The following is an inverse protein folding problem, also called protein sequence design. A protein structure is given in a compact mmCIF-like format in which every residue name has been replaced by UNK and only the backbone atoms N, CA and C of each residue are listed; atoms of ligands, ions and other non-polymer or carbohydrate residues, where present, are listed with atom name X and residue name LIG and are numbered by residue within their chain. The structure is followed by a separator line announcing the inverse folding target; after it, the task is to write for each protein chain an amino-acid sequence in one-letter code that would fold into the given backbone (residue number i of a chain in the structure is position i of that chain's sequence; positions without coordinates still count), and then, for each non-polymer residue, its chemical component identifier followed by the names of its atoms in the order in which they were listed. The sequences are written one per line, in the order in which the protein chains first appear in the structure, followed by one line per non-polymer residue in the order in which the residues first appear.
data_IF_607612124632
#
_entry.id   IF_607612124632
#
_cell.length_a   1.000
_cell.length_b   1.000
_cell.length_c   1.000
_cell.angle_alpha   90.00
_cell.angle_beta   90.00
_cell.angle_gamma   90.00
#
_symmetry.space_group_name_H-M   'P 1'
#
loop_
_entity.id
_entity.type
_entity.pdbx_description
1 polymer ?
#
# COMPACT_ATOMS: atom_id res chain seq x y z
N UNK A 1 -23.45 -12.51 -8.27
CA UNK A 1 -23.65 -12.44 -6.69
C UNK A 1 -22.30 -12.67 -6.39
N UNK A 2 -21.92 -13.81 -6.35
CA UNK A 2 -19.91 -13.66 -5.68
C UNK A 2 -19.07 -12.64 -5.92
N UNK A 3 -19.30 -12.22 -7.48
CA UNK A 3 -18.28 -10.79 -7.60
C UNK A 3 -18.37 -9.49 -7.02
N UNK A 4 -19.87 -9.35 -6.85
CA UNK A 4 -20.56 -8.18 -6.34
C UNK A 4 -20.15 -8.24 -4.64
N UNK A 5 -20.14 -9.01 -4.32
CA UNK A 5 -19.61 -9.68 -2.70
C UNK A 5 -18.92 -9.06 -2.72
N UNK A 6 -17.59 -9.67 -3.71
CA UNK A 6 -16.05 -9.56 -3.58
C UNK A 6 -15.61 -8.21 -3.63
N UNK A 7 -16.31 -7.42 -4.86
CA UNK A 7 -15.85 -6.00 -5.24
C UNK A 7 -16.35 -5.24 -3.81
N UNK A 8 -17.65 -5.44 -3.40
CA UNK A 8 -17.86 -4.94 -1.86
C UNK A 8 -17.17 -5.04 -0.94
N UNK A 9 -16.59 -5.99 -0.31
CA UNK A 9 -15.55 -6.29 1.00
C UNK A 9 -14.48 -5.59 0.15
N UNK A 10 -13.63 -5.82 -0.78
CA UNK A 10 -12.10 -4.92 -1.06
C UNK A 10 -12.80 -3.14 -0.84
N UNK A 11 -13.89 -3.09 -1.15
CA UNK A 11 -14.36 -1.34 -1.63
C UNK A 11 -14.01 -1.22 0.21
N UNK A 12 -14.97 -1.57 0.91
CA UNK A 12 -14.94 -1.51 2.10
C UNK A 12 -13.34 -1.31 3.23
N UNK A 13 -12.81 -2.28 2.44
CA UNK A 13 -11.54 -2.51 3.22
C UNK A 13 -10.36 -1.25 2.94
N UNK A 14 -10.32 -1.29 1.24
CA UNK A 14 -9.73 -0.37 0.80
C UNK A 14 -10.00 1.05 1.39
N UNK A 15 -11.26 1.38 1.56
CA UNK A 15 -11.70 2.82 1.82
C UNK A 15 -11.29 2.96 3.35
N UNK A 16 -11.65 1.92 4.62
CA UNK A 16 -11.41 1.94 5.71
C UNK A 16 -10.10 2.15 6.32
N UNK A 17 -9.14 1.58 4.98
CA UNK A 17 -7.61 1.63 5.38
C UNK A 17 -7.15 2.94 4.75
N UNK A 18 -8.06 3.33 4.10
CA UNK A 18 -7.39 4.67 3.33
C UNK A 18 -7.46 6.07 4.50
N UNK A 19 -8.52 5.82 4.76
CA UNK A 19 -9.03 6.83 5.97
C UNK A 19 -8.33 6.63 7.17
N UNK A 20 -8.58 5.38 7.90
CA UNK A 20 -7.43 5.75 8.84
C UNK A 20 -6.20 5.78 8.83
N UNK A 21 -5.34 5.21 7.71
CA UNK A 21 -4.14 5.73 7.32
C UNK A 21 -3.83 7.37 6.59
N UNK A 22 -4.83 8.12 6.30
CA UNK A 22 -4.79 9.42 6.15
C UNK A 22 -4.92 10.17 7.56
N UNK A 23 -5.57 9.33 8.67
CA UNK A 23 -5.79 9.99 10.06
C UNK A 23 -4.59 9.64 11.02
N UNK A 24 -3.83 8.19 10.50
CA UNK A 24 -2.20 8.10 10.84
C UNK A 24 -1.74 9.36 10.48
N UNK A 25 -1.23 9.44 9.15
CA UNK A 25 -1.12 10.49 8.64
C UNK A 25 -0.86 12.23 8.64
N UNK A 26 -2.21 12.61 9.45
CA UNK A 26 -2.09 13.38 10.10
C UNK A 26 -2.17 13.76 11.01
N UNK A 27 -1.72 12.83 12.09
CA UNK A 27 -1.54 13.47 13.51
C UNK A 27 -0.43 13.31 13.61
N UNK A 28 0.24 12.32 12.64
CA UNK A 28 2.20 12.58 12.56
C UNK A 28 2.83 13.30 12.08
N UNK A 29 1.78 14.46 11.17
CA UNK A 29 2.70 15.29 10.94
C UNK A 29 3.14 14.68 9.56
N UNK A 30 3.46 13.39 9.10
CA UNK A 30 3.86 13.02 8.04
C UNK A 30 4.33 13.90 6.61
N UNK A 31 3.67 14.32 6.58
CA UNK A 31 2.49 15.72 5.15
C UNK A 31 3.00 16.89 4.93
N UNK A 32 3.90 17.45 6.23
CA UNK A 32 4.21 18.84 6.07
C UNK A 32 5.82 18.87 5.73
N UNK A 33 6.26 17.34 5.50
CA UNK A 33 7.73 17.84 4.71
C UNK A 33 8.29 16.71 4.11
N UNK A 34 8.27 16.42 2.93
CA UNK A 34 8.57 15.00 2.11
C UNK A 34 10.21 14.20 2.39
N UNK A 35 10.88 15.43 2.90
CA UNK A 35 12.41 15.26 3.79
C UNK A 35 12.11 14.29 5.32
N UNK A 36 11.04 14.59 5.74
CA UNK A 36 10.94 13.57 7.46
C UNK A 36 10.21 12.43 7.35
N UNK A 37 10.18 11.91 5.80
CA UNK A 37 9.61 10.93 5.48
C UNK A 37 11.02 9.59 5.71
N UNK A 38 12.25 9.77 5.17
CA UNK A 38 13.35 9.40 5.37
C UNK A 38 14.61 9.99 6.76
N UNK A 39 14.20 11.31 6.96
CA UNK A 39 15.34 12.22 7.65
C UNK A 39 14.80 11.21 9.18
N UNK A 40 16.17 10.92 9.82
CA UNK A 40 16.25 10.08 11.05
C UNK A 40 15.92 8.76 11.17
N UNK A 41 16.28 8.32 9.96
CA UNK A 41 16.58 6.85 9.61
C UNK A 41 17.48 6.39 10.14
N UNK A 42 17.25 5.18 10.95
CA UNK A 42 16.42 3.94 11.61
C UNK A 42 15.44 4.67 12.48
N UNK A 43 13.95 4.65 11.98
CA UNK A 43 12.92 4.54 12.68
C UNK A 43 12.32 3.66 13.95
N UNK A 44 12.95 3.21 14.92
CA UNK A 44 12.82 1.77 15.72
C UNK A 44 11.96 2.13 16.56
N UNK A 45 11.67 3.26 17.09
CA UNK A 45 10.21 3.07 17.82
C UNK A 45 9.12 3.74 16.95
N UNK A 46 8.25 2.71 16.58
CA UNK A 46 6.98 3.36 16.04
C UNK A 46 6.13 3.16 16.58
N UNK A 47 4.87 4.33 17.10
CA UNK A 47 3.73 4.30 17.30
C UNK A 47 2.93 3.47 17.34
N UNK A 48 2.03 3.02 18.69
CA UNK A 48 1.09 1.53 19.04
C UNK A 48 0.64 1.57 17.32
N UNK A 49 -0.33 2.67 17.15
CA UNK A 49 -1.45 2.80 16.60
C UNK A 49 -0.65 2.37 14.90
N UNK A 50 0.42 2.49 14.53
CA UNK A 50 1.20 2.78 13.26
C UNK A 50 1.45 1.38 13.38
N UNK A 51 2.05 1.03 13.85
CA UNK A 51 2.33 -0.80 14.59
C UNK A 51 1.21 -1.59 13.69
N UNK A 52 0.15 -0.84 14.45
CA UNK A 52 -1.32 -1.83 14.84
C UNK A 52 -1.81 -1.44 13.44
N UNK A 53 -2.02 -0.59 12.75
CA UNK A 53 -2.39 -0.81 11.15
C UNK A 53 -1.50 -1.68 10.69
N UNK A 54 -0.09 -1.71 10.55
CA UNK A 54 0.34 -2.68 9.45
C UNK A 54 0.11 -4.33 9.80
N UNK A 55 -0.20 -4.16 10.82
CA UNK A 55 -0.46 -6.03 11.39
C UNK A 55 -1.54 -5.91 10.63
N UNK A 56 -2.69 -5.14 11.10
CA UNK A 56 -3.87 -5.49 10.34
C UNK A 56 -3.81 -6.07 9.15
N UNK A 57 -3.44 -4.70 8.04
CA UNK A 57 -3.14 -5.29 6.81
C UNK A 57 -2.48 -6.57 6.64
N UNK A 58 -1.45 -6.67 6.94
CA UNK A 58 -1.17 -8.18 6.62
C UNK A 58 -1.75 -9.32 7.49
N UNK A 59 -2.54 -9.01 8.21
CA UNK A 59 -3.61 -9.60 8.82
C UNK A 59 -4.33 -10.06 7.68
N UNK A 60 -5.20 -9.06 7.22
CA UNK A 60 -6.17 -9.11 5.92
C UNK A 60 -5.46 -9.43 4.61
N UNK A 61 -3.88 -9.21 4.33
CA UNK A 61 -3.80 -10.22 3.33
C UNK A 61 -3.82 -11.65 3.56
N UNK A 62 -2.98 -12.06 4.31
CA UNK A 62 -2.96 -12.99 5.05
C UNK A 62 -4.36 -13.72 4.91
N UNK A 63 -5.03 -13.42 5.30
CA UNK A 63 -6.37 -13.99 5.02
C UNK A 63 -6.98 -14.06 4.03
N UNK A 64 -6.72 -13.54 3.11
CA UNK A 64 -7.03 -13.74 1.59
C UNK A 64 -7.15 -15.06 1.11
N UNK A 65 -5.85 -15.65 1.65
CA UNK A 65 -5.29 -16.92 1.21
C UNK A 65 -6.44 -18.17 1.31
N UNK A 66 -6.35 -18.48 2.68
CA UNK A 66 -7.88 -19.26 2.76
C UNK A 66 -9.01 -19.21 2.42
N UNK A 67 -9.44 -17.94 1.64
CA UNK A 67 -10.65 -17.15 1.81
C UNK A 67 -10.51 -17.12 -0.22
N UNK A 68 -9.69 -17.45 -0.66
CA UNK A 68 -9.76 -17.53 -2.06
C UNK A 68 -9.86 -19.22 -2.25
N UNK A 69 -9.17 -20.57 -1.06
CA UNK A 69 -9.57 -21.57 -1.41
C UNK A 69 -10.76 -21.87 -1.11
N UNK A 70 -11.50 -21.20 -0.02
CA UNK A 70 -12.78 -21.68 0.08
C UNK A 70 -13.95 -21.16 -0.84
N UNK A 71 -13.76 -20.34 -1.70
CA UNK A 71 -14.35 -19.56 -2.32
C UNK A 71 -14.52 -20.45 -3.76
N UNK A 72 -13.26 -21.41 -3.80
CA UNK A 72 -13.61 -22.21 -4.92
C UNK A 72 -13.69 -21.55 -6.47
N UNK A 73 -12.64 -20.52 -6.43
CA UNK A 73 -12.41 -19.76 -7.69
C UNK A 73 -11.78 -20.34 -8.68
N UNK A 74 -11.95 -20.00 -9.85
CA UNK A 74 -11.42 -20.92 -11.39
C UNK A 74 -10.61 -20.41 -11.34
N UNK A 75 -8.98 -21.85 -11.47
CA UNK A 75 -7.83 -21.78 -12.02
C UNK A 75 -7.54 -20.53 -12.57
N UNK A 76 -8.26 -20.68 -13.38
CA UNK A 76 -7.78 -19.00 -14.57
C UNK A 76 -7.73 -17.46 -13.80
N UNK A 77 -8.59 -17.45 -12.72
CA UNK A 77 -8.28 -16.38 -12.26
C UNK A 77 -7.75 -16.58 -10.96
N UNK A 78 -7.53 -17.32 -9.85
CA UNK A 78 -6.80 -18.33 -9.03
C UNK A 78 -5.63 -17.19 -9.19
N UNK A 79 -4.83 -17.41 -10.24
CA UNK A 79 -3.23 -17.42 -10.37
C UNK A 79 -2.90 -15.96 -10.52
N UNK A 80 -3.71 -15.17 -11.04
CA UNK A 80 -3.92 -13.34 -11.10
C UNK A 80 -4.36 -12.99 -9.62
N UNK A 81 -5.32 -13.15 -8.58
CA UNK A 81 -5.75 -12.97 -7.51
C UNK A 81 -4.47 -13.22 -6.27
N UNK A 82 -3.74 -14.32 -6.81
CA UNK A 82 -2.85 -14.80 -6.00
C UNK A 82 -1.76 -13.82 -6.16
N UNK A 83 -1.22 -13.78 -7.40
CA UNK A 83 -0.39 -12.67 -7.63
C UNK A 83 -0.70 -11.64 -6.94
N UNK A 84 -1.54 -10.98 -7.41
CA UNK A 84 -2.05 -9.84 -6.95
C UNK A 84 -2.04 -9.19 -5.21
N UNK A 85 -2.13 -10.58 -4.24
CA UNK A 85 -1.88 -10.63 -3.05
C UNK A 85 -0.73 -11.02 -2.53
N UNK A 86 0.02 -11.53 -3.03
CA UNK A 86 1.33 -11.63 -3.03
C UNK A 86 2.44 -10.51 -2.85
N UNK A 87 1.53 -9.90 -4.26
CA UNK A 87 2.37 -8.54 -3.92
C UNK A 87 2.46 -7.41 -2.66
N UNK A 88 1.24 -7.01 -2.59
CA UNK A 88 0.14 -6.80 -1.74
C UNK A 88 0.84 -7.16 0.09
N UNK A 89 1.50 -8.39 -0.26
CA UNK A 89 1.82 -9.11 1.07
C UNK A 89 3.23 -8.86 1.48
N UNK A 90 4.12 -9.29 0.08
CA UNK A 90 5.49 -8.96 0.36
C UNK A 90 5.85 -7.32 0.26
N UNK A 91 5.23 -6.46 -0.33
CA UNK A 91 5.55 -5.04 -0.22
C UNK A 91 5.41 -4.63 1.32
N UNK A 92 4.39 -5.02 2.27
CA UNK A 92 3.80 -4.64 3.07
C UNK A 92 4.80 -5.32 4.21
N UNK A 93 5.04 -6.36 3.93
CA UNK A 93 5.79 -6.96 4.78
C UNK A 93 7.84 -6.67 4.60
N UNK A 94 8.04 -6.68 3.60
CA UNK A 94 9.09 -6.02 3.87
C UNK A 94 9.45 -4.91 4.02
N UNK A 95 8.36 -3.53 4.06
CA UNK A 95 8.35 -2.21 4.21
C UNK A 95 8.63 -2.16 5.93
N UNK A 96 8.01 -3.18 6.58
CA UNK A 96 7.36 -3.18 8.12
C UNK A 96 9.05 -3.84 8.61
N UNK A 97 9.70 -4.84 8.12
CA UNK A 97 10.84 -5.69 8.49
C UNK A 97 12.10 -4.29 8.22
N UNK A 98 12.09 -3.70 7.18
CA UNK A 98 12.94 -2.97 6.60
C UNK A 98 12.69 -1.65 7.22
N UNK A 99 11.73 -1.47 8.19
CA UNK A 99 11.34 0.43 8.68
C UNK A 99 11.64 1.52 8.02
N UNK A 100 10.59 0.59 6.91
CA UNK A 100 10.19 1.95 5.58
C UNK A 100 8.94 2.69 5.91
N UNK A 101 8.86 2.25 7.05
CA UNK A 101 7.10 2.42 7.45
C UNK A 101 6.64 3.77 6.90
N UNK A 102 6.80 4.83 7.31
CA UNK A 102 6.21 6.14 6.97
C UNK A 102 6.02 6.24 5.06
N UNK A 103 7.39 5.82 4.35
CA UNK A 103 7.45 5.90 3.25
C UNK A 103 6.44 5.01 3.01
N UNK A 104 6.16 3.92 3.50
CA UNK A 104 5.54 2.22 3.04
C UNK A 104 3.65 3.03 2.94
N UNK A 105 3.64 3.85 4.20
CA UNK A 105 2.28 4.22 4.59
C UNK A 105 1.67 5.23 3.91
N UNK A 106 2.33 6.48 3.40
CA UNK A 106 1.82 7.40 2.34
C UNK A 106 1.78 6.63 0.83
N UNK A 107 2.76 5.44 0.54
CA UNK A 107 2.38 4.43 0.11
C UNK A 107 1.10 3.45 -0.55
N UNK A 108 0.85 2.97 0.38
CA UNK A 108 -0.59 2.81 0.79
C UNK A 108 -1.47 3.19 0.84
N UNK A 109 -1.51 4.47 1.06
CA UNK A 109 -3.04 5.39 1.50
C UNK A 109 -3.08 5.99 -0.54
N UNK A 110 -2.30 6.18 -1.09
CA UNK A 110 -2.06 6.44 -2.59
C UNK A 110 -2.95 5.24 -2.45
N UNK A 111 -2.29 4.00 -2.40
CA UNK A 111 -2.80 2.87 -3.68
C UNK A 111 -4.48 2.77 -3.28
N UNK A 112 -4.70 2.45 -1.49
CA UNK A 112 -5.90 1.74 -1.47
C UNK A 112 -6.86 3.31 -1.87
N UNK A 113 -6.61 4.42 -1.74
CA UNK A 113 -7.80 4.90 -2.53
C UNK A 113 -8.14 4.99 -4.07
N UNK A 114 -7.31 4.50 -4.61
CA UNK A 114 -7.39 4.86 -6.17
C UNK A 114 -8.10 3.28 -6.35
N UNK A 115 -7.41 2.15 -5.47
CA UNK A 115 -7.99 0.68 -5.48
C UNK A 115 -9.20 0.71 -5.32
N UNK A 116 -9.87 1.85 -4.37
CA UNK A 116 -11.30 2.03 -3.56
C UNK A 116 -12.11 2.74 -4.75
N UNK A 117 -11.62 3.62 -5.05
CA UNK A 117 -12.74 4.15 -6.51
C UNK A 117 -12.94 3.23 -7.65
N UNK A 118 -11.69 2.63 -8.08
CA UNK A 118 -12.29 1.11 -8.60
C UNK A 118 -13.51 0.60 -8.27
N UNK A 119 -13.29 0.07 -7.26
CA UNK A 119 -14.10 -0.97 -6.64
C UNK A 119 -15.44 -0.20 -6.36
N UNK A 120 -15.56 1.25 -5.72
CA UNK A 120 -16.71 1.59 -5.93
C UNK A 120 -17.44 2.20 -7.64
N UNK A 121 -16.46 1.99 -8.53
CA UNK A 121 -16.67 2.17 -9.95
C UNK A 121 -17.54 1.13 -10.42
N UNK A 122 -16.71 -0.48 -9.95
CA UNK A 122 -17.21 -1.56 -10.13
C UNK A 122 -18.47 -2.22 -9.61
N UNK A 123 -18.82 -0.99 -8.62
CA UNK A 123 -20.11 -1.58 -7.75
C UNK A 123 -21.26 -0.67 -8.44
N UNK A 124 -20.99 0.25 -8.94
CA UNK A 124 -22.10 1.25 -9.61
C UNK A 124 -22.32 0.45 -10.83
N UNK A 125 -21.40 0.23 -11.37
CA UNK A 125 -21.53 -0.54 -12.93
C UNK A 125 -22.81 -2.02 -12.69
N UNK A 126 -22.41 -2.73 -11.14
CA UNK A 126 -22.84 -3.89 -11.31
C UNK A 126 -24.52 -3.64 -10.95
N UNK A 127 -24.84 -2.55 -10.23
CA UNK A 127 -25.85 -1.65 -9.84
C UNK A 127 -26.82 -0.87 -11.05
N UNK A 128 -26.83 -1.38 -12.66
CA UNK A 128 -27.15 -0.65 -13.02
C UNK A 128 -27.04 0.83 -13.13
N UNK A 129 -26.32 1.84 -12.21
CA UNK A 129 -26.16 3.12 -12.56
C UNK A 129 -24.79 3.35 -13.51
N UNK A 130 -25.38 3.26 -14.34
CA UNK A 130 -23.97 3.26 -15.80
C UNK A 130 -23.78 4.99 -15.80
N UNK A 131 -24.10 5.81 -16.03
CA UNK A 131 -23.85 7.21 -15.96
C UNK A 131 -23.04 7.35 -14.49
N UNK A 132 -23.13 6.74 -13.63
CA UNK A 132 -22.51 7.30 -12.18
C UNK A 132 -21.20 6.43 -12.62
N UNK A 133 -21.48 5.19 -13.02
CA UNK A 133 -20.23 4.57 -13.06
C UNK A 133 -19.14 5.05 -13.66
N UNK A 134 -19.72 5.44 -15.00
CA UNK A 134 -18.67 6.21 -16.20
C UNK A 134 -18.04 7.51 -15.59
N UNK A 135 -18.48 8.32 -14.76
CA UNK A 135 -18.16 9.44 -13.60
C UNK A 135 -16.79 8.80 -13.01
N UNK A 136 -17.06 8.21 -12.34
CA UNK A 136 -16.12 7.67 -11.32
C UNK A 136 -14.66 6.70 -11.89
N UNK A 137 -15.21 5.80 -13.14
CA UNK A 137 -14.24 5.30 -13.81
C UNK A 137 -13.10 6.42 -14.55
N UNK A 138 -13.89 7.37 -15.04
CA UNK A 138 -12.80 8.97 -15.82
C UNK A 138 -12.17 9.63 -14.35
N UNK A 139 -12.72 9.58 -12.98
CA UNK A 139 -11.90 10.05 -11.68
C UNK A 139 -10.54 9.22 -12.02
N UNK A 140 -11.20 7.90 -11.45
CA UNK A 140 -9.97 6.75 -11.61
C UNK A 140 -8.87 6.36 -12.03
N UNK A 141 -9.10 6.66 -13.85
CA UNK A 141 -8.39 6.98 -14.65
C UNK A 141 -7.41 7.97 -14.64
N UNK A 142 -7.78 9.18 -14.05
CA UNK A 142 -6.73 10.00 -14.03
C UNK A 142 -5.85 9.92 -12.47
N UNK A 143 -6.27 9.34 -11.34
CA UNK A 143 -6.18 9.57 -10.03
C UNK A 143 -5.07 8.26 -10.32
N UNK A 144 -5.29 7.46 -11.13
CA UNK A 144 -4.52 5.99 -11.09
C UNK A 144 -3.02 6.30 -11.61
N UNK A 145 -3.26 7.38 -12.66
CA UNK A 145 -1.76 8.12 -13.46
C UNK A 145 -1.49 8.88 -12.01
N UNK A 146 -1.89 9.49 -12.09
CA UNK A 146 -1.58 10.77 -10.94
C UNK A 146 -0.58 9.85 -9.50
N UNK A 147 -1.44 8.96 -9.21
CA UNK A 147 -0.83 7.99 -8.00
C UNK A 147 0.46 6.96 -8.55
N UNK A 148 0.26 6.11 -9.52
CA UNK A 148 1.33 5.66 -10.46
C UNK A 148 3.02 6.81 -10.16
N UNK A 149 2.18 8.03 -10.90
CA UNK A 149 3.84 8.85 -10.87
C UNK A 149 4.15 8.99 -9.72
N UNK A 150 3.15 9.38 -8.57
CA UNK A 150 3.70 10.05 -7.21
C UNK A 150 4.71 8.75 -6.69
N UNK A 151 3.79 7.47 -6.45
CA UNK A 151 4.85 6.84 -6.20
C UNK A 151 5.90 6.29 -6.45
N UNK A 152 6.08 6.04 -8.05
CA UNK A 152 7.52 6.47 -8.53
C UNK A 152 8.56 7.54 -8.02
N UNK A 153 7.76 8.60 -8.01
CA UNK A 153 8.75 10.04 -7.41
C UNK A 153 8.70 9.68 -5.86
N UNK A 154 8.40 9.37 -5.41
CA UNK A 154 8.45 8.95 -4.11
C UNK A 154 9.55 7.91 -3.58
N UNK A 155 9.73 6.69 -4.22
CA UNK A 155 9.94 6.02 -4.47
C UNK A 155 11.86 6.36 -4.82
N UNK A 156 11.94 7.44 -5.69
CA UNK A 156 13.41 7.78 -6.41
C UNK A 156 13.78 8.71 -5.43
N UNK A 157 12.98 9.41 -4.73
CA UNK A 157 13.37 10.62 -3.80
C UNK A 157 13.38 9.80 -2.57
N UNK A 158 12.69 9.16 -2.22
CA UNK A 158 13.68 8.49 -0.69
C UNK A 158 14.67 7.56 -1.32
N UNK A 159 14.66 6.69 -2.04
CA UNK A 159 15.81 5.85 -2.25
C UNK A 159 16.88 6.09 -3.00
N UNK A 160 16.69 7.11 -3.71
CA UNK A 160 17.77 7.77 -4.42
C UNK A 160 18.60 8.76 -4.58
N UNK A 161 17.64 9.40 -3.89
CA UNK A 161 18.40 10.91 -3.20
C UNK A 161 18.42 10.96 -1.65
N UNK A 162 17.20 10.25 -1.12
CA UNK A 162 17.31 10.68 0.58
C UNK A 162 18.24 9.56 0.96
N UNK A 163 17.96 8.59 1.14
CA UNK A 163 18.93 7.22 2.06
C UNK A 163 20.23 7.45 1.73
N UNK A 164 20.19 7.31 0.60
CA UNK A 164 21.97 7.21 0.17
C UNK A 164 23.21 8.31 1.21
N UNK A 165 22.28 9.30 1.82
CA UNK A 165 22.80 10.64 2.25
C UNK A 165 23.14 9.81 4.02
N UNK A 166 22.95 8.76 4.46
CA UNK A 166 23.18 7.90 5.57
C UNK A 166 23.40 6.65 5.49
N UNK A 167 24.28 6.19 3.94
CA UNK A 167 24.64 5.04 3.92
C UNK A 167 25.63 4.25 4.41
N UNK A 168 25.38 2.95 5.26
CA UNK A 168 25.91 2.31 5.74
C UNK A 168 26.60 0.78 4.90
N UNK A 169 27.86 0.24 4.69
CA UNK A 169 28.29 -0.74 4.73
C UNK A 169 27.95 -2.12 4.88
N UNK A 170 26.94 -2.26 6.01
CA UNK A 170 26.61 -3.19 6.17
C UNK A 170 25.10 -3.00 6.93
N UNK A 171 24.60 -4.25 6.74
CA UNK A 171 22.93 -4.30 7.61
C UNK A 171 23.36 -4.46 9.46
N UNK A 172 23.08 -3.81 10.03
CA UNK A 172 22.86 -3.16 11.25
C UNK A 172 21.63 -3.75 11.59
N UNK A 173 21.36 -4.92 12.21
CA UNK A 173 20.73 -5.45 12.64
C UNK A 173 20.13 -4.86 14.13
N UNK A 174 21.01 -4.51 15.29
CA UNK A 174 21.10 -4.22 16.44
C UNK A 174 20.38 -2.62 16.75
N UNK A 175 21.08 -2.21 15.44
CA UNK A 175 20.21 -0.77 15.74
C UNK A 175 19.04 -0.75 14.28
N UNK A 176 18.73 -1.76 14.12
CA UNK A 176 17.29 -1.71 12.83
C UNK A 176 17.37 -0.82 11.72
N UNK A 177 18.64 -0.58 11.01
CA UNK A 177 19.81 0.06 10.48
C UNK A 177 19.62 -0.87 8.79
N UNK A 178 18.82 -1.13 7.87
CA UNK A 178 18.43 -2.17 6.75
C UNK A 178 19.35 -0.84 5.72
N UNK A 179 19.83 0.03 5.72
CA UNK A 179 20.35 1.08 4.65
C UNK A 179 21.35 0.37 3.78
N UNK A 180 21.33 -0.30 2.97
CA UNK A 180 22.82 -0.50 2.33
C UNK A 180 22.10 -0.53 0.51
N UNK A 181 23.34 -0.39 -0.14
CA UNK A 181 23.16 -0.35 -1.50
C UNK A 181 22.43 -1.29 -1.79
N UNK A 182 22.20 -2.55 -1.79
CA UNK A 182 21.76 -3.53 -2.53
C UNK A 182 20.32 -3.46 -2.01
N UNK A 183 19.62 -2.84 -0.63
CA UNK A 183 18.27 -3.01 -0.53
C UNK A 183 17.78 -1.69 -1.01
N UNK A 184 18.30 -0.92 -1.10
CA UNK A 184 18.04 0.72 -1.81
C UNK A 184 17.87 0.08 -3.45
N UNK A 185 18.31 -0.48 -3.93
CA UNK A 185 18.44 -1.19 -5.59
C UNK A 185 17.06 -2.23 -5.91
N UNK A 186 17.05 -2.85 -4.67
CA UNK A 186 15.65 -3.66 -5.04
C UNK A 186 14.42 -3.28 -4.34
N UNK A 187 14.74 -2.25 -3.88
CA UNK A 187 13.09 -1.05 -3.62
C UNK A 187 12.89 -0.15 -4.98
N UNK A 188 14.10 -0.35 -5.66
CA UNK A 188 13.31 0.71 -7.16
C UNK A 188 13.17 -0.33 -8.10
N UNK A 189 13.09 -1.25 -7.81
CA UNK A 189 12.74 -2.38 -9.27
C UNK A 189 11.43 -2.81 -8.95
#
# INVERSE_FOLDING_TARGET
HSKLNESGQLLIFFLASAIWGADILFRENYVTSISQLWDGYPHSNLPFIVKFFFIIQIAYWVHSYPELYFQKVRKEELAGRLQYTTLYLIFICAAYFLNFNRVALCVLILHYTVDSLYHLALLCHFSEKTDLAMSIFMVFDVLFVIVRLGTITLALLTFWFGLPQSSQPAIDVATGNYNTNIVRMNCLV
#
